data_IF_253896295683
#
_entry.id   IF_253896295683
#
_cell.length_a   1.000
_cell.length_b   1.000
_cell.length_c   1.000
_cell.angle_alpha   90.00
_cell.angle_beta   90.00
_cell.angle_gamma   90.00
#
_symmetry.space_group_name_H-M   'P 1'
#
loop_
_entity.id
_entity.type
_entity.pdbx_description
1 polymer ?
#
# COMPACT_ATOMS: atom_id res chain seq x y z
N UNK A 1 -52.03 74.00 -4.69
CA UNK A 1 -52.73 73.06 -3.60
C UNK A 1 -52.36 71.87 -5.14
N UNK A 2 -51.58 70.81 -4.42
CA UNK A 2 -51.98 69.60 -4.07
C UNK A 2 -52.05 68.80 -5.31
N UNK A 3 -50.84 67.87 -5.02
CA UNK A 3 -50.72 66.26 -4.88
C UNK A 3 -51.68 65.19 -5.42
N UNK A 4 -51.36 64.45 -6.36
CA UNK A 4 -50.97 62.40 -5.95
C UNK A 4 -50.56 61.97 -6.81
N UNK A 5 -49.83 60.98 -6.44
CA UNK A 5 -49.15 60.05 -7.22
C UNK A 5 -49.83 59.34 -7.98
N UNK A 6 -49.06 58.08 -8.68
CA UNK A 6 -49.05 56.76 -8.97
C UNK A 6 -47.46 56.66 -10.02
N UNK A 7 -46.83 55.43 -8.75
CA UNK A 7 -46.01 54.36 -8.99
C UNK A 7 -45.67 53.69 -10.10
N UNK A 8 -44.44 54.47 -10.35
CA UNK A 8 -43.22 52.97 -10.96
C UNK A 8 -43.67 51.76 -11.09
N UNK A 9 -43.14 50.68 -11.76
CA UNK A 9 -43.46 49.50 -12.17
C UNK A 9 -42.23 49.45 -13.13
N UNK A 10 -40.78 49.16 -12.53
CA UNK A 10 -39.60 48.00 -13.17
C UNK A 10 -40.20 46.88 -13.19
N UNK A 11 -39.88 46.25 -14.45
CA UNK A 11 -39.89 44.81 -14.52
C UNK A 11 -38.32 44.41 -14.04
N UNK A 12 -38.33 43.97 -13.07
CA UNK A 12 -37.10 42.83 -12.89
C UNK A 12 -36.90 42.04 -13.11
N UNK A 13 -36.61 41.64 -14.13
CA UNK A 13 -36.24 40.25 -14.88
C UNK A 13 -35.37 38.86 -13.87
N UNK A 14 -35.67 38.12 -13.57
CA UNK A 14 -35.21 37.25 -12.70
C UNK A 14 -34.93 36.26 -13.43
N UNK A 15 -33.29 36.23 -14.09
CA UNK A 15 -32.55 35.18 -14.62
C UNK A 15 -31.97 34.33 -13.81
N UNK A 16 -32.98 33.31 -13.31
CA UNK A 16 -32.80 32.14 -12.31
C UNK A 16 -31.84 31.41 -13.64
N UNK A 17 -30.15 31.43 -12.99
CA UNK A 17 -28.75 30.77 -13.88
C UNK A 17 -29.18 29.30 -12.74
N UNK A 18 -29.71 28.40 -13.43
CA UNK A 18 -30.00 26.93 -12.99
C UNK A 18 -27.95 26.48 -13.25
N UNK A 19 -27.49 26.67 -12.43
CA UNK A 19 -26.10 25.56 -12.35
C UNK A 19 -26.61 23.94 -11.94
N UNK A 20 -26.43 23.68 -13.61
CA UNK A 20 -26.42 21.92 -13.29
C UNK A 20 -24.79 22.20 -13.65
N UNK A 21 -24.35 21.93 -12.29
CA UNK A 21 -23.45 20.69 -12.18
C UNK A 21 -23.58 19.93 -12.83
N UNK A 22 -23.19 19.63 -14.25
CA UNK A 22 -22.70 18.12 -14.73
C UNK A 22 -22.13 17.59 -14.02
N UNK A 23 -22.46 16.35 -13.62
CA UNK A 23 -21.87 15.37 -13.10
C UNK A 23 -21.30 14.54 -14.38
N UNK A 24 -19.74 14.95 -14.53
CA UNK A 24 -19.22 13.92 -15.43
C UNK A 24 -19.66 12.66 -15.48
N UNK A 25 -19.66 12.65 -17.52
CA UNK A 25 -20.69 11.21 -17.17
C UNK A 25 -19.48 10.39 -16.74
N UNK A 26 -19.41 9.14 -15.55
CA UNK A 26 -18.34 7.96 -15.62
C UNK A 26 -18.10 7.54 -17.28
N UNK A 27 -17.07 7.79 -17.72
CA UNK A 27 -16.46 6.83 -18.87
C UNK A 27 -16.83 5.83 -18.54
N UNK A 28 -17.58 5.14 -19.42
CA UNK A 28 -17.07 3.51 -19.32
C UNK A 28 -15.79 2.70 -19.80
N UNK A 29 -15.47 1.76 -19.49
CA UNK A 29 -13.85 1.32 -19.31
C UNK A 29 -14.04 1.00 -21.30
N UNK A 30 -13.08 1.43 -21.66
CA UNK A 30 -12.86 1.52 -23.34
C UNK A 30 -12.06 0.00 -23.13
N UNK A 31 -12.85 -1.00 -24.35
CA UNK A 31 -12.39 -2.18 -24.79
C UNK A 31 -10.65 -2.49 -24.93
N UNK A 32 -9.95 -1.53 -25.15
CA UNK A 32 -8.59 -1.94 -25.30
C UNK A 32 -7.92 -1.67 -23.60
N UNK A 33 -8.40 -0.71 -22.63
CA UNK A 33 -8.36 -0.65 -21.04
C UNK A 33 -8.46 -2.01 -20.78
N UNK A 34 -9.83 -2.36 -20.91
CA UNK A 34 -10.51 -3.86 -20.16
C UNK A 34 -9.26 -5.03 -20.22
N UNK A 35 -8.92 -5.23 -22.29
CA UNK A 35 -8.46 -6.02 -22.49
C UNK A 35 -6.95 -6.13 -22.26
N UNK A 36 -5.98 -4.72 -21.74
CA UNK A 36 -4.36 -4.52 -21.19
C UNK A 36 -4.72 -5.05 -19.62
N UNK A 37 -6.09 -4.23 -19.05
CA UNK A 37 -6.04 -4.79 -17.56
C UNK A 37 -6.02 -6.60 -17.00
N UNK A 38 -7.28 -6.85 -18.13
CA UNK A 38 -6.80 -8.48 -17.85
C UNK A 38 -5.86 -9.55 -18.66
N UNK A 39 -5.45 -9.07 -19.00
CA UNK A 39 -4.07 -9.44 -19.81
C UNK A 39 -3.09 -9.60 -18.46
N UNK A 40 -2.62 -8.28 -17.81
CA UNK A 40 -1.77 -8.35 -16.84
C UNK A 40 -2.28 -9.18 -15.09
N UNK A 41 -3.97 -9.11 -15.26
CA UNK A 41 -4.27 -9.91 -13.88
C UNK A 41 -4.41 -11.81 -14.47
N UNK A 42 -4.48 -11.94 -15.76
CA UNK A 42 -3.86 -13.11 -16.17
C UNK A 42 -2.77 -13.79 -15.97
N UNK A 43 -1.82 -12.70 -15.93
CA UNK A 43 -0.90 -12.97 -15.64
C UNK A 43 -0.11 -13.26 -14.49
N UNK A 44 -0.71 -12.13 -13.53
CA UNK A 44 -0.47 -12.52 -12.24
C UNK A 44 -1.04 -13.73 -11.29
N UNK A 45 -2.32 -14.29 -12.27
CA UNK A 45 -2.97 -15.56 -11.37
C UNK A 45 -1.84 -16.48 -12.17
N UNK A 46 -1.48 -16.87 -13.12
CA UNK A 46 -0.57 -17.66 -13.63
C UNK A 46 0.72 -17.65 -12.80
N UNK A 47 0.94 -16.20 -12.17
CA UNK A 47 2.37 -16.26 -12.06
C UNK A 47 3.44 -16.56 -12.51
N UNK A 48 4.01 -16.42 -13.63
CA UNK A 48 4.45 -16.21 -14.59
C UNK A 48 5.22 -14.89 -14.71
N UNK A 49 6.84 -14.75 -14.17
CA UNK A 49 6.87 -12.93 -14.26
C UNK A 49 7.37 -12.69 -15.82
N UNK A 50 7.30 -13.71 -16.57
CA UNK A 50 7.96 -13.08 -17.84
C UNK A 50 6.25 -12.88 -18.21
N UNK A 51 5.67 -13.15 -18.38
CA UNK A 51 4.33 -12.69 -19.10
C UNK A 51 3.79 -11.47 -18.16
N UNK A 52 3.81 -11.61 -16.92
CA UNK A 52 3.72 -10.27 -16.31
C UNK A 52 4.25 -9.31 -16.85
N UNK A 53 5.84 -9.02 -17.35
CA UNK A 53 7.18 -8.25 -17.60
C UNK A 53 6.05 -7.69 -18.88
N UNK A 54 5.43 -8.42 -19.86
CA UNK A 54 5.32 -8.29 -21.04
C UNK A 54 4.07 -7.22 -20.89
N UNK A 55 3.23 -7.28 -19.61
CA UNK A 55 1.97 -6.48 -19.68
C UNK A 55 2.27 -5.27 -19.27
N UNK A 56 3.50 -5.36 -18.76
CA UNK A 56 4.21 -3.79 -18.29
C UNK A 56 4.28 -3.13 -19.32
N UNK A 57 3.96 -1.67 -19.20
CA UNK A 57 4.77 -0.91 -20.30
C UNK A 57 6.15 -0.93 -20.37
N UNK A 58 6.75 -0.88 -21.86
CA UNK A 58 8.26 -1.09 -22.31
C UNK A 58 9.03 0.10 -21.03
N UNK A 59 8.70 1.18 -21.65
CA UNK A 59 9.03 2.95 -20.64
C UNK A 59 9.36 1.96 -19.01
N UNK A 60 8.63 2.10 -18.07
CA UNK A 60 8.34 1.39 -17.03
C UNK A 60 9.17 0.40 -16.32
N UNK A 61 9.87 -0.48 -17.26
CA UNK A 61 10.39 -1.69 -17.26
C UNK A 61 12.42 -1.28 -16.90
N UNK A 62 12.09 0.03 -18.19
CA UNK A 62 13.33 0.44 -18.51
C UNK A 62 13.69 1.56 -17.98
N UNK A 63 12.78 2.38 -17.31
CA UNK A 63 13.25 3.36 -16.29
C UNK A 63 13.21 2.16 -15.11
N UNK A 64 12.62 1.60 -14.44
CA UNK A 64 13.17 0.46 -12.96
C UNK A 64 14.12 0.42 -13.13
N UNK A 65 14.80 -0.72 -14.61
CA UNK A 65 16.34 -1.22 -14.86
C UNK A 65 17.00 0.14 -14.48
N UNK A 66 17.11 0.66 -15.37
CA UNK A 66 18.12 2.21 -15.47
C UNK A 66 18.56 2.43 -13.98
N UNK A 67 17.12 3.00 -13.24
CA UNK A 67 16.92 3.10 -11.80
C UNK A 67 17.81 2.33 -10.45
N UNK A 68 17.99 0.89 -10.53
CA UNK A 68 18.14 -0.16 -9.79
C UNK A 68 19.64 -1.05 -10.53
N UNK A 69 20.09 -0.82 -12.18
CA UNK A 69 21.42 -1.06 -12.35
C UNK A 69 22.38 0.71 -11.74
N UNK A 70 21.98 1.63 -11.59
CA UNK A 70 22.71 3.04 -11.49
C UNK A 70 22.87 2.99 -9.92
N UNK A 71 22.05 2.36 -9.26
CA UNK A 71 22.05 1.96 -7.72
C UNK A 71 23.50 0.25 -7.28
N UNK A 72 23.39 -0.76 -8.41
CA UNK A 72 24.20 -2.18 -8.41
C UNK A 72 25.50 -0.91 -8.84
N UNK A 73 25.39 -0.38 -9.28
CA UNK A 73 27.01 0.21 -10.08
C UNK A 73 27.61 0.71 -8.91
N UNK A 74 26.74 1.93 -8.47
CA UNK A 74 27.50 2.46 -7.22
C UNK A 74 27.97 1.52 -6.15
N UNK A 75 27.61 0.75 -5.70
CA UNK A 75 27.64 -0.50 -5.03
C UNK A 75 28.82 -1.43 -5.26
N UNK A 76 28.89 -1.57 -6.81
CA UNK A 76 30.11 -2.61 -7.03
C UNK A 76 31.31 -1.52 -7.06
N UNK A 77 31.55 -0.13 -7.40
CA UNK A 77 32.34 0.99 -7.56
C UNK A 77 32.74 0.93 -5.74
N UNK A 78 31.88 0.74 -4.89
CA UNK A 78 32.64 0.24 -3.21
C UNK A 78 32.72 -1.03 -3.06
N UNK A 79 32.81 -1.75 -3.82
CA UNK A 79 33.21 -3.46 -3.63
C UNK A 79 32.56 -3.92 -2.99
N UNK A 80 30.96 -4.08 -2.98
CA UNK A 80 29.98 -4.34 -2.26
C UNK A 80 29.16 -5.21 -3.36
N UNK A 81 28.30 -6.32 -2.50
CA UNK A 81 27.33 -6.88 -3.38
C UNK A 81 25.96 -7.35 -2.55
N UNK A 82 25.87 -6.56 -1.54
CA UNK A 82 24.44 -6.66 -0.41
C UNK A 82 23.39 -6.62 -1.74
N UNK A 83 23.37 -5.53 -2.01
CA UNK A 83 22.21 -5.13 -2.90
C UNK A 83 21.93 -5.79 -3.76
N UNK A 84 22.98 -6.25 -4.28
CA UNK A 84 23.06 -7.18 -5.69
C UNK A 84 22.45 -8.60 -5.36
N UNK A 85 23.07 -9.20 -4.27
CA UNK A 85 22.66 -10.07 -3.34
C UNK A 85 21.34 -9.88 -2.85
N UNK A 86 20.81 -9.56 -2.49
CA UNK A 86 19.10 -9.43 -2.13
C UNK A 86 18.63 -9.50 -3.56
N UNK A 87 18.61 -8.21 -4.60
CA UNK A 87 17.53 -8.31 -5.52
C UNK A 87 18.00 -9.40 -6.38
N UNK A 88 19.38 -10.23 -7.04
CA UNK A 88 19.14 -10.76 -7.77
C UNK A 88 19.86 -12.37 -7.74
N UNK A 89 20.21 -12.67 -6.33
CA UNK A 89 20.51 -13.83 -5.56
C UNK A 89 22.35 -13.15 -5.54
N UNK A 90 22.33 -14.30 -4.58
CA UNK A 90 23.79 -14.47 -3.99
C UNK A 90 24.72 -14.98 -5.29
N UNK A 91 25.94 -14.30 -5.34
CA UNK A 91 26.99 -15.00 -6.44
C UNK A 91 26.93 -14.27 -7.27
N UNK A 92 25.66 -13.71 -8.25
CA UNK A 92 25.54 -12.97 -9.22
C UNK A 92 26.35 -11.86 -10.22
N UNK A 93 27.40 -12.02 -10.82
CA UNK A 93 28.42 -10.60 -11.68
C UNK A 93 27.12 -9.70 -11.66
N UNK A 94 27.46 -8.53 -11.65
CA UNK A 94 27.18 -7.19 -11.98
C UNK A 94 27.20 -7.01 -13.60
N UNK A 95 28.03 -7.72 -14.73
CA UNK A 95 28.29 -7.37 -15.49
C UNK A 95 27.29 -8.57 -16.72
N UNK A 96 26.64 -9.54 -16.18
CA UNK A 96 25.63 -10.31 -15.89
C UNK A 96 24.30 -9.98 -15.52
N UNK A 97 24.14 -9.28 -15.05
CA UNK A 97 22.36 -8.61 -15.27
C UNK A 97 22.13 -7.50 -15.60
N UNK A 98 23.28 -6.30 -16.21
CA UNK A 98 23.48 -5.35 -17.04
C UNK A 98 23.21 -6.11 -18.18
N UNK A 99 23.45 -6.95 -18.62
CA UNK A 99 23.07 -7.57 -20.25
C UNK A 99 21.90 -7.76 -20.50
N UNK A 100 20.94 -8.16 -19.49
CA UNK A 100 19.72 -8.76 -19.20
C UNK A 100 18.69 -7.88 -19.82
N UNK A 101 17.47 -8.20 -20.64
CA UNK A 101 16.83 -6.88 -21.62
C UNK A 101 15.74 -6.58 -20.32
N UNK A 102 15.05 -5.72 -20.64
CA UNK A 102 14.29 -5.35 -19.04
C UNK A 102 12.80 -6.49 -19.04
N UNK A 103 12.52 -6.78 -19.64
CA UNK A 103 11.53 -8.13 -19.35
C UNK A 103 12.41 -9.16 -18.71
N UNK A 104 13.21 -9.60 -18.52
CA UNK A 104 14.25 -10.88 -17.99
C UNK A 104 14.76 -10.26 -17.04
N UNK A 105 15.10 -8.69 -16.79
CA UNK A 105 15.40 -8.37 -15.79
C UNK A 105 14.45 -8.67 -14.75
N UNK A 106 13.45 -7.77 -14.95
CA UNK A 106 12.11 -8.17 -14.42
C UNK A 106 11.91 -9.42 -13.75
N UNK A 107 11.69 -10.40 -14.91
CA UNK A 107 11.74 -11.81 -14.22
C UNK A 107 12.76 -12.63 -13.60
N UNK A 108 14.15 -12.33 -13.37
CA UNK A 108 14.47 -12.61 -12.43
C UNK A 108 14.79 -11.21 -10.97
N UNK A 109 14.25 -10.55 -11.18
CA UNK A 109 14.01 -9.57 -9.83
C UNK A 109 12.54 -10.10 -9.36
N UNK A 110 11.75 -10.49 -9.83
CA UNK A 110 10.19 -10.49 -9.45
C UNK A 110 9.96 -12.14 -8.50
N UNK A 111 11.50 -13.07 -8.64
CA UNK A 111 11.21 -14.20 -7.92
C UNK A 111 11.65 -13.44 -6.39
N UNK A 112 11.59 -12.54 -6.37
CA UNK A 112 11.89 -12.01 -4.59
C UNK A 112 10.64 -10.64 -4.51
N UNK A 113 9.67 -10.75 -5.35
CA UNK A 113 8.77 -10.20 -5.52
C UNK A 113 7.31 -11.08 -5.02
N UNK A 114 6.61 -10.41 -3.94
CA UNK A 114 5.38 -11.32 -4.04
C UNK A 114 4.03 -10.02 -4.63
N UNK A 115 4.03 -10.53 -5.88
CA UNK A 115 3.03 -9.94 -6.17
C UNK A 115 2.17 -11.17 -6.84
N UNK A 116 1.22 -11.64 -6.62
CA UNK A 116 0.25 -12.08 -6.48
C UNK A 116 -1.08 -11.85 -6.99
N UNK A 117 -2.21 -12.39 -7.88
CA UNK A 117 -3.77 -11.95 -8.31
C UNK A 117 -4.45 -13.18 -8.08
N UNK A 118 -5.51 -13.23 -7.44
CA UNK A 118 -6.39 -14.16 -7.33
C UNK A 118 -7.00 -14.45 -8.87
N UNK A 119 -7.42 -16.02 -9.56
CA UNK A 119 -7.39 -15.85 -10.26
C UNK A 119 -8.98 -15.63 -10.77
N UNK A 120 -9.46 -15.08 -11.54
CA UNK A 120 -11.19 -14.26 -12.13
C UNK A 120 -11.59 -15.16 -13.31
N UNK A 121 -12.53 -15.73 -12.97
CA UNK A 121 -13.64 -16.13 -14.66
C UNK A 121 -13.88 -14.80 -15.29
N UNK A 122 -14.07 -13.57 -14.42
CA UNK A 122 -14.54 -12.78 -15.37
C UNK A 122 -14.71 -11.52 -14.85
N UNK A 123 -14.00 -10.51 -15.30
CA UNK A 123 -14.09 -9.00 -14.15
C UNK A 123 -15.27 -8.29 -15.13
N UNK A 124 -15.79 -7.02 -13.95
CA UNK A 124 -17.36 -6.45 -14.43
C UNK A 124 -16.13 -5.01 -14.07
N UNK A 125 -15.90 -4.35 -15.21
CA UNK A 125 -15.30 -3.20 -15.28
C UNK A 125 -16.01 -2.19 -14.96
N UNK A 126 -15.73 -1.35 -13.80
CA UNK A 126 -16.95 -0.69 -13.18
C UNK A 126 -16.65 0.74 -13.45
N UNK A 127 -15.73 1.53 -13.60
CA UNK A 127 -14.83 2.65 -14.06
C UNK A 127 -13.60 2.52 -14.65
N UNK A 128 -13.21 4.09 -15.35
CA UNK A 128 -11.78 4.64 -15.57
C UNK A 128 -11.78 5.83 -14.94
N UNK A 129 -10.59 5.65 -14.34
CA UNK A 129 -10.36 7.43 -13.40
C UNK A 129 -9.23 7.72 -14.17
N UNK A 130 -9.17 8.87 -14.87
CA UNK A 130 -7.98 9.53 -15.07
C UNK A 130 -7.61 10.32 -14.83
N UNK A 131 -5.82 9.79 -14.21
CA UNK A 131 -4.68 10.30 -13.51
C UNK A 131 -3.92 10.78 -14.57
N UNK A 132 -3.54 12.30 -14.80
CA UNK A 132 -2.58 12.65 -15.83
C UNK A 132 -2.30 12.27 -17.62
N UNK A 133 -1.30 11.26 -17.68
CA UNK A 133 -0.80 10.41 -18.38
C UNK A 133 -1.03 8.99 -18.39
N UNK A 134 -1.88 8.62 -17.02
CA UNK A 134 -2.34 7.33 -16.71
C UNK A 134 -3.81 6.86 -16.88
N UNK A 135 -4.20 5.70 -16.42
CA UNK A 135 -5.98 5.51 -16.38
C UNK A 135 -5.86 4.15 -15.15
N UNK A 136 -6.67 4.64 -13.93
CA UNK A 136 -7.09 3.95 -12.78
C UNK A 136 -8.05 2.88 -13.58
N UNK A 137 -8.20 1.99 -13.62
CA UNK A 137 -9.45 0.71 -13.79
C UNK A 137 -9.62 0.27 -12.65
N UNK A 138 -11.15 0.41 -12.46
CA UNK A 138 -11.57 -0.42 -11.25
C UNK A 138 -12.59 -1.01 -11.36
N UNK A 139 -12.62 -2.91 -11.10
CA UNK A 139 -13.42 -3.58 -12.04
C UNK A 139 -13.96 -4.41 -10.56
N UNK A 140 -15.05 -5.27 -10.77
CA UNK A 140 -15.31 -6.72 -9.94
C UNK A 140 -14.63 -7.81 -10.57
N UNK A 141 -13.86 -8.49 -9.95
CA UNK A 141 -13.74 -9.86 -10.35
C UNK A 141 -14.45 -10.77 -9.61
N UNK A 142 -14.99 -11.48 -10.65
CA UNK A 142 -15.88 -12.67 -10.33
C UNK A 142 -14.83 -14.30 -10.25
N UNK A 143 -14.66 -14.56 -9.14
CA UNK A 143 -14.00 -15.88 -8.53
C UNK A 143 -14.40 -17.18 -9.99
N UNK A 144 -13.36 -18.03 -10.45
CA UNK A 144 -14.08 -19.28 -10.32
C UNK A 144 -14.96 -19.76 -9.67
N UNK A 145 -16.28 -20.62 -10.26
CA UNK A 145 -17.08 -21.12 -9.52
C UNK A 145 -16.57 -22.15 -8.46
N UNK A 146 -15.46 -23.07 -8.62
CA UNK A 146 -14.70 -23.77 -7.38
C UNK A 146 -14.31 -23.01 -5.88
N UNK A 147 -14.12 -21.96 -6.55
CA UNK A 147 -13.56 -20.53 -5.44
C UNK A 147 -14.61 -19.73 -4.79
N UNK A 148 -15.41 -19.89 -4.66
CA UNK A 148 -16.58 -19.56 -3.84
C UNK A 148 -17.31 -18.26 -4.77
N UNK A 149 -18.29 -17.20 -4.22
CA UNK A 149 -18.99 -16.44 -5.05
C UNK A 149 -18.89 -15.08 -4.69
N UNK A 150 -17.73 -14.58 -4.14
CA UNK A 150 -17.36 -13.43 -3.58
C UNK A 150 -16.60 -12.30 -4.35
N UNK A 151 -17.59 -11.90 -5.11
CA UNK A 151 -16.43 -10.63 -5.89
C UNK A 151 -15.83 -9.64 -5.18
N UNK A 152 -14.56 -9.97 -5.54
CA UNK A 152 -12.99 -8.69 -5.26
C UNK A 152 -12.70 -7.49 -6.03
N UNK A 153 -12.82 -6.25 -5.43
CA UNK A 153 -12.38 -4.92 -6.23
C UNK A 153 -11.29 -5.43 -6.63
N UNK A 154 -10.86 -5.26 -8.14
CA UNK A 154 -9.59 -4.82 -8.75
C UNK A 154 -9.35 -3.84 -9.17
N UNK A 155 -8.20 -3.30 -9.11
CA UNK A 155 -7.78 -1.97 -9.34
C UNK A 155 -6.12 -2.09 -10.06
N UNK A 156 -6.40 -1.71 -11.78
CA UNK A 156 -4.80 -1.84 -12.64
C UNK A 156 -4.90 -0.38 -12.73
N UNK A 157 -3.57 -0.04 -12.77
CA UNK A 157 -2.99 1.20 -13.23
C UNK A 157 -2.90 0.92 -14.91
N UNK A 158 -2.98 1.67 -15.66
CA UNK A 158 -2.94 1.68 -17.30
C UNK A 158 -2.32 2.84 -18.42
N UNK A 159 -1.55 2.87 -18.72
CA UNK A 159 -0.52 3.98 -19.54
C UNK A 159 -0.79 3.17 -21.14
N UNK A 160 -1.11 4.34 -21.57
CA UNK A 160 -1.11 4.79 -23.46
C UNK A 160 0.15 4.04 -23.86
N UNK A 161 -0.10 3.34 -25.11
CA UNK A 161 0.73 2.42 -25.74
C UNK A 161 0.83 2.36 -27.20
N UNK A 162 1.18 3.23 -27.81
CA UNK A 162 -0.04 3.11 -29.30
C UNK A 162 -0.95 3.65 -29.28
N UNK A 163 -1.85 2.28 -30.37
CA UNK A 163 -3.19 2.70 -30.66
C UNK A 163 -3.63 1.06 -29.35
N UNK A 164 -3.47 0.65 -28.12
CA UNK A 164 -3.45 -0.12 -27.06
C UNK A 164 -2.94 0.80 -25.75
N UNK A 165 -3.00 -0.24 -24.93
CA UNK A 165 -2.76 0.09 -23.49
C UNK A 165 -1.93 -1.29 -22.65
N UNK A 166 -0.97 -0.72 -21.79
CA UNK A 166 -0.17 -1.43 -20.76
C UNK A 166 0.23 -0.92 -19.28
N UNK A 167 0.50 -2.11 -18.46
CA UNK A 167 0.16 -1.65 -16.85
C UNK A 167 1.16 -1.09 -16.86
N UNK A 168 1.03 -0.20 -16.00
CA UNK A 168 2.58 0.62 -14.93
C UNK A 168 2.79 -0.25 -14.21
N UNK A 169 3.85 -0.18 -13.78
CA UNK A 169 4.42 -0.74 -12.08
C UNK A 169 3.84 -0.37 -11.21
N UNK A 170 2.90 -1.31 -9.93
CA UNK A 170 2.25 -0.91 -9.23
C UNK A 170 3.19 -0.48 -8.21
N UNK A 171 2.61 0.34 -7.78
CA UNK A 171 3.37 1.03 -6.19
C UNK A 171 3.86 0.40 -5.50
N UNK A 172 2.77 -0.95 -5.21
CA UNK A 172 3.63 -2.41 -4.44
C UNK A 172 4.77 -2.85 -4.74
N UNK A 173 5.09 -3.27 -5.97
CA UNK A 173 6.30 -3.28 -6.46
C UNK A 173 7.59 -2.51 -6.13
N UNK A 174 7.31 -1.29 -6.34
CA UNK A 174 8.37 -0.39 -6.04
C UNK A 174 8.82 -0.27 -4.35
N UNK A 175 7.29 -0.13 -3.69
CA UNK A 175 7.74 -1.21 -1.78
C UNK A 175 8.23 -1.80 -1.79
N UNK A 176 7.74 -3.05 -2.39
CA UNK A 176 8.86 -4.44 -2.08
C UNK A 176 10.31 -4.36 -2.56
N UNK A 177 10.37 -3.23 -3.80
CA UNK A 177 11.92 -3.18 -3.67
C UNK A 177 12.49 -2.43 -2.92
N UNK A 178 11.63 -1.12 -2.49
CA UNK A 178 12.49 -0.62 -1.17
C UNK A 178 12.74 -1.29 -0.20
N UNK A 179 11.96 -2.51 0.68
CA UNK A 179 12.43 -3.49 0.94
C UNK A 179 13.18 -3.87 1.28
N UNK A 180 13.26 -4.50 -0.29
CA UNK A 180 14.53 -5.28 -0.54
C UNK A 180 15.98 -4.65 -0.09
N UNK A 181 15.90 -3.49 -1.01
CA UNK A 181 16.94 -2.59 -0.78
C UNK A 181 17.49 -2.39 0.58
N UNK A 182 16.43 -2.17 1.82
CA UNK A 182 16.73 -1.77 2.97
C UNK A 182 16.88 -3.12 3.71
N UNK A 183 16.85 -4.37 3.39
CA UNK A 183 16.57 -5.73 4.00
C UNK A 183 15.36 -6.00 4.84
N UNK A 184 14.60 -5.72 4.88
CA UNK A 184 13.46 -5.59 5.41
C UNK A 184 12.34 -7.39 5.26
N UNK A 185 12.80 -7.92 4.09
CA UNK A 185 12.29 -9.21 3.87
C UNK A 185 12.74 -10.36 4.68
N UNK A 186 13.77 -10.60 5.49
CA UNK A 186 14.38 -11.53 6.19
C UNK A 186 13.90 -11.63 7.61
N UNK A 187 13.22 -10.34 8.26
CA UNK A 187 12.28 -10.49 9.58
C UNK A 187 11.00 -11.12 8.85
N UNK A 188 10.60 -11.03 7.64
CA UNK A 188 8.94 -11.62 7.36
C UNK A 188 8.87 -12.93 7.03
N UNK A 189 10.15 -13.61 6.42
CA UNK A 189 10.14 -14.95 5.80
C UNK A 189 10.53 -16.39 6.48
N UNK A 190 11.32 -16.22 7.13
CA UNK A 190 11.11 -17.70 8.17
C UNK A 190 9.89 -18.63 8.39
N UNK A 191 9.03 -18.61 7.53
CA UNK A 191 7.97 -19.86 7.31
C UNK A 191 7.67 -20.27 5.43
N UNK A 192 8.17 -21.43 5.91
CA UNK A 192 7.71 -21.98 4.49
C UNK A 192 8.96 -21.86 3.17
N UNK A 193 10.16 -22.94 3.50
CA UNK A 193 9.79 -24.24 2.89
C UNK A 193 11.20 -25.26 3.82
N UNK A 194 10.99 -26.14 4.40
CA UNK A 194 11.83 -27.38 4.47
C UNK A 194 12.62 -27.94 3.33
N UNK A 195 13.82 -27.94 3.57
CA UNK A 195 14.69 -28.75 2.63
C UNK A 195 14.84 -29.67 4.14
N UNK A 196 14.52 -31.02 3.53
CA UNK A 196 14.67 -32.64 3.89
C UNK A 196 16.13 -33.06 3.80
N UNK A 197 17.16 -32.53 4.70
CA UNK A 197 18.32 -33.59 4.60
C UNK A 197 19.26 -33.52 5.63
N UNK A 198 19.26 -34.45 6.42
CA UNK A 198 20.25 -34.85 7.02
C UNK A 198 20.81 -33.82 8.25
N UNK A 199 20.95 -34.24 9.39
CA UNK A 199 21.78 -34.51 10.50
C UNK A 199 21.32 -35.32 11.63
N UNK A 200 21.42 -36.40 11.57
CA UNK A 200 21.68 -37.22 12.81
C UNK A 200 21.87 -36.48 14.37
N UNK A 201 21.43 -36.68 15.57
CA UNK A 201 22.43 -36.95 16.95
C UNK A 201 21.38 -35.71 17.47
N UNK A 202 20.89 -36.39 18.63
CA UNK A 202 20.79 -37.15 19.67
C UNK A 202 19.53 -36.58 20.51
N UNK A 203 18.73 -38.20 20.74
CA UNK A 203 17.84 -38.21 22.00
C UNK A 203 18.10 -37.44 23.15
N UNK A 204 17.57 -36.98 23.69
CA UNK A 204 16.40 -37.05 24.88
C UNK A 204 14.87 -36.55 25.01
N UNK A 205 13.72 -37.67 25.44
CA UNK A 205 12.07 -37.23 25.96
C UNK A 205 12.07 -38.27 27.00
N UNK A 206 11.05 -38.71 27.68
CA UNK A 206 9.89 -37.29 27.93
C UNK A 206 9.28 -37.05 29.04
N UNK A 207 8.91 -36.26 29.09
CA UNK A 207 7.64 -35.54 30.25
C UNK A 207 6.29 -34.95 29.76
N UNK A 208 5.19 -35.46 29.67
CA UNK A 208 4.22 -34.62 29.66
C UNK A 208 3.61 -34.43 30.58
N UNK A 209 3.02 -33.00 30.54
CA UNK A 209 1.60 -32.82 31.43
C UNK A 209 0.86 -31.29 30.68
N UNK A 210 -0.03 -31.23 29.94
CA UNK A 210 -0.81 -30.39 30.06
C UNK A 210 -0.58 -28.64 29.51
N UNK A 211 -0.74 -28.57 28.31
CA UNK A 211 -0.73 -27.57 27.60
C UNK A 211 -2.26 -26.73 27.95
N UNK A 212 -2.30 -26.04 28.91
CA UNK A 212 -3.10 -24.36 29.07
C UNK A 212 -2.00 -23.45 28.21
N UNK A 213 -1.70 -23.06 27.39
CA UNK A 213 -0.67 -22.03 27.21
C UNK A 213 -1.18 -20.52 27.61
N UNK A 214 -0.30 -20.38 29.14
CA UNK A 214 -0.19 -18.82 29.70
C UNK A 214 -0.43 -17.83 28.74
N UNK A 215 -0.72 -16.68 28.33
CA UNK A 215 -0.72 -15.33 27.98
C UNK A 215 0.48 -15.00 28.01
N UNK A 216 1.57 -15.01 27.14
CA UNK A 216 2.90 -14.05 27.34
C UNK A 216 2.21 -12.58 26.71
N UNK A 217 1.60 -11.58 27.91
CA UNK A 217 1.78 -10.58 27.80
C UNK A 217 3.85 -10.03 27.61
N UNK A 218 4.26 -10.04 26.64
CA UNK A 218 5.17 -9.15 26.99
C UNK A 218 5.23 -7.42 27.15
N UNK A 219 6.22 -6.84 28.18
CA UNK A 219 6.02 -5.51 28.69
C UNK A 219 6.09 -4.76 27.09
N UNK A 220 5.23 -3.81 27.06
CA UNK A 220 5.18 -2.72 26.20
C UNK A 220 6.54 -2.00 26.53
N UNK A 221 7.47 -1.91 25.59
CA UNK A 221 8.20 -0.51 25.71
C UNK A 221 7.67 0.73 26.32
N UNK A 222 8.54 0.93 27.20
CA UNK A 222 7.97 2.47 28.08
C UNK A 222 7.36 3.63 27.37
N UNK A 223 8.40 4.19 26.10
CA UNK A 223 8.21 4.85 25.02
C UNK A 223 7.50 4.53 24.28
N UNK A 224 6.47 3.63 24.06
CA UNK A 224 5.45 3.29 23.42
C UNK A 224 4.28 3.42 24.25
N UNK A 225 4.35 3.07 25.48
CA UNK A 225 3.06 3.63 26.06
C UNK A 225 3.42 5.05 26.39
N UNK A 226 4.26 6.30 26.43
CA UNK A 226 4.16 7.35 26.39
C UNK A 226 3.71 7.88 25.22
N UNK A 227 4.01 7.11 23.89
CA UNK A 227 3.74 8.02 22.41
C UNK A 227 1.95 7.54 22.67
N UNK A 228 1.85 6.39 23.34
CA UNK A 228 -0.06 6.30 23.25
C UNK A 228 -0.75 7.26 23.77
N UNK A 229 -0.27 7.61 25.23
CA UNK A 229 -1.00 8.90 26.12
C UNK A 229 -0.39 9.91 25.38
N UNK A 230 0.32 10.38 24.98
CA UNK A 230 0.74 11.72 24.68
C UNK A 230 -0.10 11.76 22.74
N UNK A 231 -0.56 10.87 22.38
CA UNK A 231 -1.40 10.73 20.97
C UNK A 231 -2.48 10.61 21.39
N UNK A 232 -2.99 10.38 22.28
CA UNK A 232 -4.54 9.87 23.23
C UNK A 232 -4.91 11.19 23.46
N UNK A 233 -3.75 11.46 24.57
CA UNK A 233 -4.23 13.24 24.70
C UNK A 233 -4.22 14.68 23.78
N UNK A 234 -3.51 14.52 23.09
CA UNK A 234 -3.83 15.55 21.72
C UNK A 234 -5.05 15.46 21.02
N UNK A 235 -5.22 14.15 20.54
CA UNK A 235 -6.60 13.73 19.81
C UNK A 235 -7.92 14.12 21.02
N UNK A 236 -7.73 14.24 22.18
CA UNK A 236 -9.09 13.84 23.36
C UNK A 236 -9.26 15.64 23.45
N UNK A 237 -8.50 16.13 23.48
CA UNK A 237 -8.09 17.83 23.52
C UNK A 237 -8.25 18.72 22.16
N UNK A 238 -8.39 17.97 20.89
CA UNK A 238 -8.94 18.55 19.75
C UNK A 238 -7.57 18.68 19.15
N UNK A 239 -6.22 18.49 19.30
CA UNK A 239 -4.87 19.03 18.73
C UNK A 239 -4.75 18.23 17.86
N UNK A 240 -5.86 17.65 16.85
CA UNK A 240 -5.55 16.58 15.50
C UNK A 240 -3.99 17.03 14.68
N UNK A 241 -3.97 18.57 14.79
CA UNK A 241 -2.76 18.95 13.99
C UNK A 241 -1.22 18.27 14.95
N UNK A 242 -1.29 18.09 16.18
CA UNK A 242 -0.24 18.03 16.97
C UNK A 242 -0.19 16.38 16.97
N UNK A 243 -1.09 15.68 16.61
CA UNK A 243 -1.25 13.94 16.30
C UNK A 243 -0.51 13.81 15.06
N UNK A 244 -1.07 14.76 14.16
CA UNK A 244 -0.48 14.39 12.73
C UNK A 244 1.26 14.91 12.09
N UNK A 245 1.16 16.28 13.05
CA UNK A 245 2.47 16.46 12.79
C UNK A 245 3.65 16.33 14.11
N UNK A 246 3.40 15.69 15.09
CA UNK A 246 4.57 15.15 16.13
C UNK A 246 4.16 13.73 16.71
N UNK A 247 3.21 12.94 16.32
CA UNK A 247 2.79 11.50 16.96
C UNK A 247 3.33 10.38 15.41
N UNK A 248 2.30 10.97 14.45
CA UNK A 248 2.49 10.45 13.21
C UNK A 248 3.90 10.28 12.72
N UNK A 249 4.36 9.70 11.56
CA UNK A 249 5.94 9.30 11.52
C UNK A 249 6.55 10.03 10.67
N UNK A 250 7.34 10.50 10.49
CA UNK A 250 8.31 11.09 9.16
C UNK A 250 8.16 10.49 8.27
N UNK A 251 7.81 9.45 8.27
CA UNK A 251 7.53 8.60 6.65
C UNK A 251 6.38 9.01 6.21
N UNK A 252 5.33 8.52 6.98
CA UNK A 252 3.72 9.01 6.56
C UNK A 252 3.49 10.23 5.94
N UNK A 253 4.25 11.26 6.76
CA UNK A 253 4.29 12.86 6.24
C UNK A 253 5.27 12.95 4.98
N UNK A 254 6.07 12.17 4.63
CA UNK A 254 6.45 12.10 3.20
C UNK A 254 5.74 11.98 2.09
N UNK A 255 5.37 10.88 2.27
CA UNK A 255 4.53 9.62 1.61
C UNK A 255 3.14 10.95 1.18
N UNK A 256 2.14 11.14 2.46
CA UNK A 256 1.21 12.01 2.28
C UNK A 256 1.43 13.23 1.43
N UNK A 257 0.83 13.79 0.52
CA UNK A 257 0.86 14.86 -0.24
C UNK A 257 0.50 16.23 1.15
N UNK A 258 0.51 17.67 1.27
CA UNK A 258 0.48 18.51 2.21
C UNK A 258 -0.67 18.88 2.20
N UNK A 259 -1.35 19.01 0.77
CA UNK A 259 -3.08 18.63 0.64
C UNK A 259 -4.02 17.87 1.55
N UNK A 260 -3.48 16.45 1.21
CA UNK A 260 -4.13 15.18 2.27
C UNK A 260 -3.76 15.52 3.41
N UNK A 261 -2.82 15.98 3.87
CA UNK A 261 -2.38 16.26 5.22
C UNK A 261 -3.25 17.04 5.79
N UNK A 262 -3.29 18.37 4.81
CA UNK A 262 -4.56 18.73 5.53
C UNK A 262 -5.79 18.42 5.35
N UNK A 263 -6.22 17.61 4.85
CA UNK A 263 -7.89 17.15 4.59
C UNK A 263 -7.47 16.14 5.47
N UNK A 264 -6.69 15.87 6.03
CA UNK A 264 -6.85 14.75 7.15
C UNK A 264 -7.09 15.30 8.72
N UNK A 265 -6.45 16.66 8.85
CA UNK A 265 -6.05 17.15 9.94
C UNK A 265 -7.72 17.92 10.36
N UNK A 266 -8.09 18.74 8.84
CA UNK A 266 -9.41 19.30 9.20
C UNK A 266 -10.48 18.68 9.43
N UNK A 267 -10.80 16.94 8.77
CA UNK A 267 -11.56 15.93 8.81
C UNK A 267 -11.55 15.42 10.21
N UNK A 268 -10.60 15.51 11.22
CA UNK A 268 -10.41 15.16 12.76
C UNK A 268 -10.76 16.06 13.59
N UNK A 269 -10.22 17.45 12.56
CA UNK A 269 -10.65 18.69 13.86
C UNK A 269 -12.73 18.80 13.64
N UNK A 270 -12.89 18.49 12.76
CA UNK A 270 -14.53 18.86 12.41
C UNK A 270 -15.02 17.73 12.82
N UNK A 271 -14.57 16.32 12.81
CA UNK A 271 -15.77 14.62 13.15
C UNK A 271 -15.19 14.59 14.26
N UNK A 272 -15.86 14.50 15.58
CA UNK A 272 -15.93 13.99 16.81
C UNK A 272 -15.69 12.50 16.54
N UNK A 273 -16.31 11.68 15.48
CA UNK A 273 -16.41 10.34 14.88
C UNK A 273 -15.60 10.13 14.52
N UNK A 274 -14.34 10.66 13.30
CA UNK A 274 -13.39 10.75 13.08
C UNK A 274 -12.09 10.49 14.42
N UNK A 275 -12.11 11.44 15.06
CA UNK A 275 -11.57 11.93 16.79
C UNK A 275 -11.40 10.84 17.60
N UNK A 276 -12.74 10.13 17.34
CA UNK A 276 -13.10 8.74 18.55
C UNK A 276 -12.25 7.74 17.81
N UNK A 277 -12.42 7.43 16.55
CA UNK A 277 -12.09 6.53 15.64
C UNK A 277 -10.69 6.06 16.16
N UNK A 278 -9.95 7.52 16.01
CA UNK A 278 -8.59 7.48 15.91
C UNK A 278 -7.76 7.14 17.83
N UNK A 279 -9.04 7.72 18.24
CA UNK A 279 -8.51 7.36 19.94
C UNK A 279 -8.78 6.19 20.13
N UNK A 280 -10.31 5.67 20.02
CA UNK A 280 -10.82 4.32 20.01
C UNK A 280 -8.98 2.79 19.79
N UNK A 281 -8.90 3.30 18.24
CA UNK A 281 -7.77 2.70 17.96
C UNK A 281 -6.31 2.65 18.64
N UNK A 282 -5.60 3.56 19.36
CA UNK A 282 -4.77 3.69 19.86
C UNK A 282 -5.20 3.27 21.63
N UNK A 283 -6.26 3.07 21.97
CA UNK A 283 -6.73 2.46 23.10
C UNK A 283 -6.79 1.07 22.98
N UNK A 284 -7.11 0.59 22.02
CA UNK A 284 -7.54 -1.13 21.88
C UNK A 284 -6.16 -1.35 20.78
N UNK A 285 -5.19 -0.45 20.33
CA UNK A 285 -3.78 -0.69 20.42
C UNK A 285 -2.75 -1.24 21.43
N UNK A 286 -3.41 -0.72 22.56
CA UNK A 286 -2.52 -0.40 24.18
C UNK A 286 -2.82 -1.56 24.58
N UNK A 287 -3.71 -2.39 24.45
CA UNK A 287 -4.41 -3.24 24.76
C UNK A 287 -3.57 -4.43 24.34
N UNK A 288 -3.45 -4.93 23.05
CA UNK A 288 -2.95 -5.87 22.01
C UNK A 288 -1.54 -6.03 22.54
N UNK A 289 -0.94 -7.37 22.14
CA UNK A 289 0.82 -7.22 21.93
C UNK A 289 1.06 -7.24 20.85
N UNK A 290 2.09 -6.22 20.50
CA UNK A 290 2.66 -6.13 19.25
C UNK A 290 3.43 -7.04 18.47
N UNK A 291 3.35 -7.76 17.22
CA UNK A 291 3.98 -8.37 16.67
C UNK A 291 5.47 -7.41 16.13
N UNK A 292 6.61 -7.82 16.59
CA UNK A 292 7.82 -6.59 16.18
C UNK A 292 8.37 -6.88 14.70
N UNK A 293 8.37 -6.15 14.46
CA UNK A 293 9.07 -6.43 12.86
C UNK A 293 10.48 -5.38 12.79
N UNK A 294 11.32 -5.61 11.39
CA UNK A 294 12.12 -4.35 10.89
C UNK A 294 13.06 -4.54 12.21
N UNK A 295 13.79 -5.49 12.95
CA UNK A 295 14.71 -5.64 13.66
C UNK A 295 14.23 -5.24 15.09
N UNK A 296 12.97 -5.01 15.23
CA UNK A 296 12.65 -4.13 16.67
C UNK A 296 12.47 -2.71 16.40
N UNK A 297 12.34 -1.98 15.37
CA UNK A 297 12.14 -0.93 14.57
C UNK A 297 10.93 -0.77 14.27
N UNK A 298 9.80 -1.58 14.32
CA UNK A 298 8.16 -1.77 13.95
C UNK A 298 7.28 -2.70 14.69
N UNK A 299 6.34 -1.83 15.32
CA UNK A 299 5.77 -2.63 16.29
C UNK A 299 3.91 -3.12 15.45
N UNK A 300 3.66 -3.79 14.84
CA UNK A 300 2.35 -4.17 14.05
C UNK A 300 1.22 -4.41 15.06
N UNK A 301 0.57 -4.12 15.39
CA UNK A 301 -0.64 -4.34 16.37
C UNK A 301 -2.02 -4.74 15.03
N UNK A 302 -2.42 -6.38 15.39
CA UNK A 302 -3.31 -6.38 14.33
C UNK A 302 -5.13 -6.22 15.35
N UNK A 303 -5.75 -5.33 14.90
CA UNK A 303 -7.06 -4.76 15.12
C UNK A 303 -7.92 -5.50 14.42
N UNK A 304 -7.48 -6.62 13.91
CA UNK A 304 -8.99 -7.44 13.12
C UNK A 304 -9.65 -7.45 13.87
N UNK A 305 -11.24 -7.47 13.48
CA UNK A 305 -12.63 -7.74 13.96
C UNK A 305 -12.75 -6.92 15.33
N UNK A 306 -12.02 -5.84 15.60
CA UNK A 306 -11.72 -4.92 16.74
C UNK A 306 -13.45 -3.71 16.71
N UNK A 307 -13.83 -3.48 15.50
CA UNK A 307 -14.83 -2.45 14.99
C UNK A 307 -14.20 -1.42 14.39
N UNK A 308 -12.75 -1.86 14.53
CA UNK A 308 -11.97 -0.62 13.39
C UNK A 308 -12.40 -0.52 11.53
N UNK A 309 -12.19 0.61 11.05
CA UNK A 309 -12.25 0.35 9.60
C UNK A 309 -11.13 -0.22 8.64
N UNK A 310 -10.31 -0.65 9.36
CA UNK A 310 -9.07 -1.46 9.30
C UNK A 310 -8.55 -2.04 9.73
N UNK A 311 -7.56 -3.47 9.30
CA UNK A 311 -7.07 -4.53 10.46
C UNK A 311 -5.92 -4.52 10.59
N UNK A 312 -5.08 -2.91 10.41
CA UNK A 312 -3.68 -3.19 11.47
C UNK A 312 -3.13 -1.54 11.51
N UNK A 313 -2.59 -2.06 12.60
CA UNK A 313 -1.73 -0.18 13.14
C UNK A 313 -0.30 -0.73 13.70
N UNK A 314 0.32 0.46 13.16
CA UNK A 314 1.69 0.50 13.04
C UNK A 314 2.39 1.48 13.78
N UNK A 315 3.15 1.00 14.30
CA UNK A 315 4.00 2.14 15.13
C UNK A 315 5.29 1.72 14.53
N UNK A 316 6.88 2.73 14.22
CA UNK A 316 7.70 2.91 13.95
C UNK A 316 8.77 3.87 14.54
N UNK A 317 10.12 3.15 14.46
CA UNK A 317 10.77 3.39 15.55
C UNK A 317 11.95 3.95 14.31
N UNK A 318 12.09 5.74 14.75
CA UNK A 318 13.34 6.39 13.75
C UNK A 318 13.97 6.97 14.70
N UNK A 319 15.31 6.91 14.47
CA UNK A 319 16.08 7.83 15.58
C UNK A 319 16.20 7.27 16.87
N UNK A 320 15.41 6.32 17.51
CA UNK A 320 15.42 5.74 18.81
C UNK A 320 13.84 6.18 19.33
N UNK A 321 12.82 6.89 18.83
CA UNK A 321 11.96 7.36 19.32
C UNK A 321 10.70 6.78 17.99
N UNK A 322 9.67 6.29 18.90
CA UNK A 322 8.35 5.56 18.07
C UNK A 322 7.91 6.78 17.85
N UNK A 323 6.52 6.51 17.01
CA UNK A 323 5.80 7.17 15.98
C UNK A 323 4.67 6.22 15.68
N UNK A 324 3.68 6.62 15.15
CA UNK A 324 2.28 6.03 14.11
C UNK A 324 2.92 6.15 13.03
N UNK A 325 2.70 5.23 12.02
CA UNK A 325 3.08 5.13 10.82
C UNK A 325 1.85 4.98 10.14
N UNK A 326 0.55 4.39 10.51
CA UNK A 326 -0.74 3.68 9.34
C UNK A 326 -1.71 3.30 10.77
#
# INVERSE_FOLDING_TARGET
MIWILSRSKWLIAAAVVAFSSAVPAIAGVAGAQSKAAEQLLAALAVGNAQEVALAFHPDELAELRTSLLSRLRAEDVRGEATVRGRLFGPGRPLADIEKLTGVRFYAELAQRLQLRSRPYQSVKWLAAVADGKQVHVVGRGKPPRDLGDVETIVLVTLVPYGKSWRAAIPSEIAAQIDDLLADRQIANGQIANGDIGSRDSALVAPAASTGVPPAALKPTDPAVNELFEAAEQALVAGRCTEYYTIHMSPNFRRSTSTSAQRSLVNACERSDATRETLVSSLRIARTLAPTIEASGNRAVYDVTNQGLPFSRFVLERIEQRWYIAE
#
